data_IF_686544428348
#
_entry.id   IF_686544428348
#
_cell.length_a   1.000
_cell.length_b   1.000
_cell.length_c   1.000
_cell.angle_alpha   90.00
_cell.angle_beta   90.00
_cell.angle_gamma   90.00
#
_symmetry.space_group_name_H-M   'P 1'
#
loop_
_entity.id
_entity.type
_entity.pdbx_description
1 polymer ?
#
# COMPACT_ATOMS: atom_id res chain seq x y z
N UNK A 1 -31.29 10.21 41.38
CA UNK A 1 -30.75 8.94 40.96
C UNK A 1 -30.28 9.00 39.51
N UNK A 2 -28.82 8.71 39.06
CA UNK A 2 -28.91 8.93 38.04
C UNK A 2 -28.74 7.61 37.15
N UNK A 3 -29.48 7.22 36.08
CA UNK A 3 -29.38 5.88 35.43
C UNK A 3 -27.90 5.99 34.57
N UNK A 4 -26.68 5.12 35.14
CA UNK A 4 -25.76 5.18 34.17
C UNK A 4 -25.78 4.12 32.96
N UNK A 5 -26.02 4.89 31.93
CA UNK A 5 -25.37 4.16 30.39
C UNK A 5 -24.37 2.85 30.71
N UNK A 6 -24.65 1.69 30.49
CA UNK A 6 -23.70 0.98 30.53
C UNK A 6 -23.38 0.87 28.78
N UNK A 7 -21.79 1.74 28.28
CA UNK A 7 -21.37 1.25 27.49
C UNK A 7 -21.27 -0.25 27.11
N UNK A 8 -21.51 -1.10 26.43
CA UNK A 8 -20.94 -2.87 26.22
C UNK A 8 -19.38 -2.04 25.35
N UNK A 9 -18.77 -3.18 25.90
CA UNK A 9 -17.35 -2.75 25.43
C UNK A 9 -17.77 -3.99 23.82
N UNK A 10 -17.91 -3.85 22.71
CA UNK A 10 -17.46 -4.74 21.20
C UNK A 10 -16.22 -5.04 21.18
N UNK A 11 -16.34 -6.49 21.33
CA UNK A 11 -15.45 -7.53 21.69
C UNK A 11 -14.62 -7.14 20.41
N UNK A 12 -12.91 -6.68 20.76
CA UNK A 12 -12.56 -7.24 19.51
C UNK A 12 -12.47 -8.65 18.37
N UNK A 13 -12.54 -8.17 17.00
CA UNK A 13 -12.97 -9.83 16.30
C UNK A 13 -11.13 -9.95 16.24
N UNK A 14 -11.72 -11.65 15.87
CA UNK A 14 -9.51 -11.70 15.91
C UNK A 14 -9.11 -11.64 14.07
N UNK A 15 -7.95 -11.26 13.69
CA UNK A 15 -7.87 -11.53 13.05
C UNK A 15 -6.64 -12.15 12.55
N UNK A 16 -7.07 -13.21 11.38
CA UNK A 16 -5.89 -14.17 11.22
C UNK A 16 -4.89 -13.80 9.79
N UNK A 17 -3.85 -14.56 9.90
CA UNK A 17 -2.69 -15.05 9.48
C UNK A 17 -2.17 -14.63 7.80
N UNK A 18 -1.23 -14.03 7.37
CA UNK A 18 -0.77 -14.22 6.24
C UNK A 18 0.93 -14.75 5.85
N UNK A 19 0.85 -16.05 4.93
CA UNK A 19 2.26 -16.67 5.31
C UNK A 19 2.83 -16.36 3.81
N UNK A 20 4.53 -15.75 4.08
CA UNK A 20 4.94 -15.44 2.97
C UNK A 20 6.06 -16.19 2.86
N UNK A 21 5.98 -17.46 3.73
CA UNK A 21 7.37 -18.22 3.14
C UNK A 21 7.97 -18.52 2.36
N UNK A 22 7.25 -18.65 0.69
CA UNK A 22 7.48 -18.77 -0.27
C UNK A 22 8.01 -17.96 -1.49
N UNK A 23 7.80 -16.31 -1.20
CA UNK A 23 7.89 -15.24 -1.39
C UNK A 23 8.92 -14.39 -1.64
N UNK A 24 9.85 -14.59 -0.84
CA UNK A 24 11.14 -13.84 0.19
C UNK A 24 12.26 -14.68 -1.06
N UNK A 25 13.18 -13.67 -1.35
CA UNK A 25 14.37 -14.42 -1.74
C UNK A 25 15.24 -15.67 -0.59
N UNK A 26 16.27 -15.97 -1.05
CA UNK A 26 16.69 -17.73 -0.19
C UNK A 26 17.18 -17.13 0.72
N UNK A 27 18.10 -16.19 0.95
CA UNK A 27 18.51 -15.71 2.36
C UNK A 27 17.69 -14.97 3.47
N UNK A 28 16.68 -14.73 2.66
CA UNK A 28 15.22 -14.05 3.78
C UNK A 28 14.53 -15.65 4.32
N UNK A 29 14.80 -16.75 3.68
CA UNK A 29 14.09 -17.98 3.93
C UNK A 29 13.91 -18.56 5.73
N UNK A 30 15.28 -17.79 6.30
CA UNK A 30 15.93 -18.38 7.43
C UNK A 30 15.08 -17.36 8.17
N UNK A 31 14.65 -16.29 8.47
CA UNK A 31 14.04 -15.43 9.48
C UNK A 31 12.78 -15.99 9.56
N UNK A 32 12.41 -16.15 10.62
CA UNK A 32 10.94 -16.43 11.16
C UNK A 32 9.65 -15.32 11.08
N UNK A 33 9.17 -15.46 10.17
CA UNK A 33 8.09 -14.37 10.39
C UNK A 33 7.02 -14.85 10.69
N UNK A 34 6.64 -15.04 11.86
CA UNK A 34 5.50 -15.29 12.32
C UNK A 34 4.60 -14.80 13.24
N UNK A 35 3.46 -13.31 12.45
CA UNK A 35 1.97 -12.45 13.63
C UNK A 35 2.84 -11.90 14.37
N UNK A 36 1.84 -11.23 14.67
CA UNK A 36 0.35 -10.57 14.69
C UNK A 36 0.66 -8.94 13.90
N UNK A 37 -0.85 -8.99 13.85
CA UNK A 37 -1.36 -7.70 13.19
C UNK A 37 -2.14 -6.56 13.79
N UNK A 38 -1.27 -5.27 13.80
CA UNK A 38 -1.79 -4.03 14.47
C UNK A 38 -2.36 -3.06 13.40
N UNK A 39 -3.47 -3.51 13.39
CA UNK A 39 -4.26 -2.69 12.29
C UNK A 39 -4.45 -1.19 13.54
N UNK A 40 -3.44 -0.47 14.00
CA UNK A 40 -4.18 0.50 14.79
C UNK A 40 -4.79 1.56 14.11
N UNK A 41 -5.76 1.42 13.83
CA UNK A 41 -6.63 2.83 13.65
C UNK A 41 -5.99 3.85 14.90
N UNK A 42 -5.03 4.60 15.57
CA UNK A 42 -5.10 5.52 16.08
C UNK A 42 -6.42 6.24 16.31
N UNK A 43 -7.55 6.05 17.64
CA UNK A 43 -8.52 6.82 17.62
C UNK A 43 -8.16 8.55 17.52
N UNK A 44 -8.79 9.39 16.68
CA UNK A 44 -8.49 10.73 16.37
C UNK A 44 -7.81 10.85 15.00
N UNK A 45 -7.30 10.14 14.17
CA UNK A 45 -6.58 10.42 13.13
C UNK A 45 -7.91 11.36 11.86
N UNK A 46 -7.45 11.83 11.14
CA UNK A 46 -8.54 12.57 10.26
C UNK A 46 -8.43 11.25 9.10
N UNK A 47 -10.04 11.53 8.81
CA UNK A 47 -10.25 10.57 7.42
C UNK A 47 -8.97 10.43 6.50
N UNK A 48 -8.14 10.76 6.16
CA UNK A 48 -7.17 10.81 5.09
C UNK A 48 -6.30 10.23 5.29
N UNK A 49 -5.52 9.71 6.41
CA UNK A 49 -4.55 9.60 6.76
C UNK A 49 -4.97 7.59 7.66
N UNK A 50 -3.72 6.73 6.57
CA UNK A 50 -3.69 5.06 6.95
C UNK A 50 -2.21 5.35 7.34
N UNK A 51 -2.03 4.75 8.80
CA UNK A 51 -0.97 4.26 9.45
C UNK A 51 -0.98 2.51 9.01
N UNK A 52 -0.12 2.24 8.83
CA UNK A 52 0.89 0.82 8.92
C UNK A 52 1.81 0.49 9.42
N UNK A 53 1.74 -0.69 10.21
CA UNK A 53 3.07 -1.02 10.95
C UNK A 53 3.01 -2.64 10.77
N UNK A 54 4.32 -2.76 10.82
CA UNK A 54 4.46 -4.28 10.40
C UNK A 54 5.63 -5.12 11.07
N UNK A 55 5.28 -5.53 11.94
CA UNK A 55 6.23 -5.96 12.89
C UNK A 55 6.69 -7.99 12.82
N UNK A 56 7.92 -7.76 13.23
CA UNK A 56 8.00 -9.58 13.23
C UNK A 56 8.47 -10.23 14.91
N UNK A 57 7.82 -10.68 15.47
CA UNK A 57 7.20 -11.37 17.10
C UNK A 57 8.87 -11.99 17.56
N UNK A 58 9.70 -12.13 16.25
CA UNK A 58 11.02 -12.78 16.46
C UNK A 58 12.47 -11.60 17.06
N UNK A 59 12.13 -10.54 15.47
CA UNK A 59 13.00 -10.07 15.76
C UNK A 59 12.40 -8.23 16.78
N UNK A 60 11.63 -8.21 17.15
CA UNK A 60 10.99 -7.37 17.95
C UNK A 60 10.73 -5.92 17.49
N UNK A 61 11.40 -4.98 18.39
CA UNK A 61 11.60 -3.69 18.19
C UNK A 61 13.14 -3.45 16.74
N UNK A 62 14.03 -4.18 16.24
CA UNK A 62 14.51 -4.80 15.80
C UNK A 62 14.36 -4.83 14.40
N UNK A 63 13.19 -5.17 14.00
CA UNK A 63 12.19 -4.98 12.90
C UNK A 63 10.45 -4.63 12.34
N UNK A 64 10.91 -3.12 12.09
CA UNK A 64 9.31 -3.12 11.39
C UNK A 64 9.50 -2.29 9.91
N UNK A 65 8.75 -2.14 9.98
CA UNK A 65 8.06 -1.45 8.51
C UNK A 65 6.77 -0.29 8.93
N UNK A 66 6.67 0.94 8.14
CA UNK A 66 5.87 1.84 8.96
C UNK A 66 5.66 2.52 8.00
N UNK A 67 4.54 2.51 7.02
CA UNK A 67 3.60 3.02 6.31
C UNK A 67 2.42 4.58 6.86
N UNK A 68 2.88 5.38 7.18
CA UNK A 68 2.13 6.73 7.04
C UNK A 68 1.60 7.23 5.08
N UNK A 69 0.43 7.35 5.17
CA UNK A 69 -0.48 8.05 4.00
C UNK A 69 -1.15 9.44 4.40
N UNK A 70 -0.86 9.84 3.73
CA UNK A 70 -1.34 11.46 3.21
C UNK A 70 -1.86 11.54 1.84
N UNK A 71 -3.65 11.61 1.77
CA UNK A 71 -4.16 12.12 0.24
C UNK A 71 -4.78 13.24 0.55
N UNK A 72 -3.94 13.85 -0.68
CA UNK A 72 -4.46 15.43 -0.56
C UNK A 72 -4.88 15.99 -2.14
N UNK A 73 -5.90 16.67 -2.57
CA UNK A 73 -6.34 17.33 -3.53
C UNK A 73 -5.04 18.19 -4.14
N UNK A 74 -3.97 17.78 -4.65
CA UNK A 74 -3.06 18.47 -4.86
C UNK A 74 -2.33 17.72 -6.04
N UNK A 75 -0.85 17.91 -6.89
CA UNK A 75 -0.39 17.28 -7.45
C UNK A 75 1.47 17.61 -6.96
N UNK A 76 1.65 16.88 -6.30
CA UNK A 76 2.68 17.01 -5.71
C UNK A 76 3.14 18.06 -4.79
N UNK A 77 2.75 19.05 -4.69
CA UNK A 77 2.83 20.64 -4.35
C UNK A 77 3.11 21.00 -3.05
N UNK A 78 2.70 20.00 -2.13
CA UNK A 78 2.93 19.88 -0.77
C UNK A 78 4.13 19.31 -0.20
N UNK A 79 5.04 19.84 0.11
CA UNK A 79 6.22 19.65 1.05
C UNK A 79 5.68 19.68 2.18
N UNK A 80 6.71 18.33 2.49
CA UNK A 80 6.78 17.53 3.66
C UNK A 80 5.02 17.60 4.69
N UNK A 81 4.29 16.62 3.86
CA UNK A 81 2.95 16.44 4.09
C UNK A 81 2.54 15.65 5.32
N UNK A 82 3.79 15.26 5.96
CA UNK A 82 3.57 14.20 7.16
C UNK A 82 3.89 15.54 8.29
N UNK A 83 4.38 16.74 8.20
CA UNK A 83 4.65 17.57 9.07
C UNK A 83 6.29 17.07 10.02
N UNK A 84 7.34 16.04 9.38
CA UNK A 84 8.76 16.21 10.09
C UNK A 84 9.21 16.86 10.83
N UNK A 85 9.91 17.55 11.61
CA UNK A 85 11.34 18.15 11.86
C UNK A 85 12.10 18.20 10.69
N UNK A 86 12.47 19.84 10.86
CA UNK A 86 13.32 19.93 9.40
C UNK A 86 14.32 18.49 9.35
N UNK A 87 15.08 18.31 10.58
CA UNK A 87 16.40 17.57 10.60
C UNK A 87 15.91 16.27 10.22
N UNK A 88 14.58 15.75 10.09
CA UNK A 88 14.42 14.33 9.96
C UNK A 88 13.99 14.93 8.32
N UNK A 89 13.52 15.55 8.07
CA UNK A 89 12.50 15.94 6.44
C UNK A 89 14.23 16.12 5.74
N UNK A 90 15.00 16.79 6.27
CA UNK A 90 16.23 16.57 5.14
C UNK A 90 16.72 15.25 4.83
N UNK A 91 16.70 14.42 5.75
CA UNK A 91 17.53 13.00 5.06
C UNK A 91 16.31 11.97 4.31
N UNK A 92 15.06 12.46 3.95
CA UNK A 92 13.98 11.88 3.03
C UNK A 92 14.36 12.01 1.98
N UNK A 93 14.42 10.99 1.14
CA UNK A 93 14.58 10.59 -0.31
C UNK A 93 12.91 10.55 -0.93
N UNK A 94 13.02 11.63 -1.30
CA UNK A 94 11.63 11.86 -2.37
C UNK A 94 11.47 11.03 -3.44
N UNK A 95 10.74 9.93 -3.77
CA UNK A 95 10.20 8.46 -4.88
C UNK A 95 9.13 9.22 -5.65
N UNK A 96 8.92 9.89 -6.80
CA UNK A 96 8.19 9.72 -7.43
C UNK A 96 7.78 8.37 -7.87
N UNK A 97 6.00 8.26 -8.00
CA UNK A 97 6.03 7.09 -9.08
C UNK A 97 4.96 8.13 -9.92
N UNK A 98 5.43 7.62 -11.58
CA UNK A 98 4.12 7.91 -12.31
C UNK A 98 3.87 6.49 -12.74
N UNK A 99 2.17 6.49 -12.74
CA UNK A 99 1.58 5.18 -13.20
C UNK A 99 1.46 5.06 -14.69
N UNK A 100 1.68 5.79 -15.87
CA UNK A 100 1.83 6.27 -17.21
C UNK A 100 3.21 5.76 -17.56
N UNK A 101 4.28 6.07 -16.63
CA UNK A 101 5.63 5.81 -16.99
C UNK A 101 6.25 4.19 -17.27
N UNK A 102 5.98 3.52 -18.43
CA UNK A 102 6.35 2.23 -18.50
C UNK A 102 7.96 1.55 -18.14
N UNK A 103 9.30 2.72 -17.97
CA UNK A 103 10.25 2.63 -17.01
C UNK A 103 10.32 2.39 -15.91
N UNK A 104 9.24 2.43 -15.04
CA UNK A 104 8.93 2.11 -13.44
C UNK A 104 8.65 0.95 -13.30
N UNK A 105 8.54 -0.25 -14.38
CA UNK A 105 7.82 -1.27 -14.17
C UNK A 105 8.75 -2.44 -14.99
N UNK A 106 8.80 -3.44 -13.79
CA UNK A 106 9.73 -4.52 -14.56
C UNK A 106 8.83 -5.42 -15.65
N UNK A 107 9.61 -5.93 -16.62
CA UNK A 107 9.13 -6.27 -17.63
C UNK A 107 8.60 -8.00 -16.84
N UNK A 108 8.75 -8.26 -16.09
CA UNK A 108 8.02 -9.59 -15.09
C UNK A 108 6.75 -9.00 -14.53
N UNK A 109 6.52 -8.32 -14.07
CA UNK A 109 4.91 -7.53 -13.35
C UNK A 109 4.41 -6.93 -14.56
N UNK A 110 5.12 -6.77 -15.88
CA UNK A 110 4.12 -5.88 -16.69
C UNK A 110 3.20 -6.55 -17.56
N UNK A 111 1.86 -5.96 -17.52
CA UNK A 111 0.57 -6.52 -17.94
C UNK A 111 0.14 -5.36 -18.99
N UNK A 112 -0.45 -5.46 -20.10
CA UNK A 112 -1.29 -4.74 -20.83
C UNK A 112 -2.64 -4.55 -20.32
N UNK A 113 -2.80 -5.37 -19.81
CA UNK A 113 -4.42 -5.25 -18.87
C UNK A 113 -4.00 -3.94 -18.42
N UNK A 114 -3.13 -3.76 -17.61
CA UNK A 114 -3.34 -3.23 -16.06
C UNK A 114 -1.95 -2.08 -16.40
N UNK A 115 -2.11 -1.94 -17.66
CA UNK A 115 -1.48 -0.28 -18.88
C UNK A 115 -2.06 0.69 -18.67
N UNK A 116 -1.85 2.14 -17.48
CA UNK A 116 -2.65 3.18 -17.63
C UNK A 116 -2.29 4.37 -19.15
N UNK A 117 -1.55 3.76 -19.37
CA UNK A 117 -0.75 4.09 -21.04
C UNK A 117 -1.84 3.89 -21.82
N UNK A 118 -2.46 2.56 -22.05
CA UNK A 118 -3.23 2.42 -22.95
C UNK A 118 -4.97 2.07 -23.01
N UNK A 119 -5.18 1.99 -20.95
CA UNK A 119 -6.52 1.61 -20.87
C UNK A 119 -7.12 3.17 -20.75
N UNK A 120 -8.43 2.76 -21.16
CA UNK A 120 -9.37 3.89 -21.48
C UNK A 120 -10.48 3.81 -20.72
N UNK A 121 -11.13 4.05 -19.98
CA UNK A 121 -12.35 4.05 -18.85
C UNK A 121 -13.47 4.45 -19.85
N UNK A 122 -14.23 3.20 -20.15
CA UNK A 122 -16.01 3.42 -20.47
C UNK A 122 -16.87 4.30 -19.84
N UNK A 123 -16.60 4.29 -18.75
CA UNK A 123 -17.60 5.25 -17.83
C UNK A 123 -17.45 6.20 -17.49
N UNK A 124 -16.42 6.42 -17.51
CA UNK A 124 -15.78 7.96 -16.87
C UNK A 124 -14.84 8.87 -18.12
N UNK A 125 -14.45 8.21 -19.22
CA UNK A 125 -13.97 8.68 -20.20
C UNK A 125 -12.30 9.14 -19.30
N UNK A 126 -12.04 8.52 -18.92
CA UNK A 126 -10.54 8.65 -18.70
C UNK A 126 -9.35 8.22 -19.18
N UNK A 127 -8.21 8.00 -19.16
CA UNK A 127 -7.13 7.48 -19.85
C UNK A 127 -7.62 7.59 -21.29
N UNK A 128 -6.57 7.44 -22.91
CA UNK A 128 -5.29 6.47 -21.57
C UNK A 128 -4.42 8.03 -21.19
N UNK A 129 -3.52 7.68 -20.54
CA UNK A 129 -2.54 8.46 -20.13
C UNK A 129 -1.42 8.50 -20.55
N UNK A 130 -1.01 9.61 -21.61
CA UNK A 130 0.26 9.83 -22.04
C UNK A 130 1.22 10.61 -21.65
N UNK A 131 2.76 10.52 -22.13
CA UNK A 131 3.48 11.09 -21.58
C UNK A 131 3.40 12.53 -20.59
N UNK A 132 2.36 13.10 -21.09
CA UNK A 132 2.30 14.55 -20.71
C UNK A 132 0.94 14.90 -19.99
N UNK A 133 -0.24 13.54 -19.16
CA UNK A 133 -1.10 13.29 -18.85
C UNK A 133 -1.14 14.32 -17.25
N UNK A 134 0.18 14.45 -16.95
CA UNK A 134 0.21 15.58 -15.27
C UNK A 134 0.10 16.65 -15.80
N UNK A 135 0.42 17.32 -17.09
CA UNK A 135 0.30 18.84 -17.53
C UNK A 135 -1.10 18.88 -17.98
N UNK A 136 -1.71 17.77 -19.01
CA UNK A 136 -2.85 18.13 -19.01
C UNK A 136 -3.90 18.07 -18.28
N UNK A 137 -3.77 16.82 -17.01
CA UNK A 137 -4.59 17.11 -15.79
C UNK A 137 -4.48 18.14 -15.43
N UNK A 138 -3.54 18.60 -14.96
CA UNK A 138 -3.31 20.15 -14.46
C UNK A 138 -4.35 21.41 -14.88
N UNK A 139 -4.65 21.20 -16.00
CA UNK A 139 -5.36 22.44 -17.22
C UNK A 139 -6.63 22.05 -17.50
N UNK A 140 -6.99 20.39 -16.89
CA UNK A 140 -8.21 20.33 -17.81
C UNK A 140 -9.34 20.20 -16.22
N UNK A 141 -10.70 19.66 -16.64
CA UNK A 141 -11.72 19.55 -15.51
C UNK A 141 -11.76 18.25 -15.33
N UNK A 142 -10.62 17.33 -14.80
CA UNK A 142 -10.91 15.57 -14.49
C UNK A 142 -10.55 15.86 -13.08
N UNK A 143 -10.16 15.33 -12.40
CA UNK A 143 -10.35 15.16 -10.55
C UNK A 143 -8.94 14.53 -10.87
N UNK A 144 -8.20 15.18 -9.53
CA UNK A 144 -6.74 14.53 -9.21
C UNK A 144 -6.24 14.45 -7.84
N UNK A 145 -5.52 13.81 -7.23
CA UNK A 145 -5.23 14.05 -6.15
C UNK A 145 -4.11 13.12 -6.27
N UNK A 146 -2.69 13.34 -4.82
CA UNK A 146 -1.43 12.90 -4.54
C UNK A 146 -1.74 12.38 -3.49
N UNK A 147 -0.98 10.68 -3.46
CA UNK A 147 -1.12 10.15 -2.32
C UNK A 147 0.44 9.97 -1.56
N UNK A 148 0.85 10.90 -0.66
CA UNK A 148 2.23 10.92 0.31
C UNK A 148 2.54 9.70 1.29
N UNK A 149 2.92 9.16 0.64
CA UNK A 149 3.41 7.79 1.61
C UNK A 149 4.94 7.33 1.78
N UNK A 150 4.72 7.77 3.33
CA UNK A 150 6.12 7.76 4.04
C UNK A 150 6.56 6.29 4.86
N UNK A 151 7.25 5.87 3.97
CA UNK A 151 7.59 4.84 4.51
C UNK A 151 9.17 4.54 5.38
N UNK A 152 8.97 4.19 6.41
CA UNK A 152 10.05 3.58 7.19
C UNK A 152 10.19 2.67 7.81
N UNK A 153 11.42 2.28 7.15
CA UNK A 153 12.21 0.75 7.35
C UNK A 153 13.56 0.74 8.80
N UNK A 154 12.93 0.03 9.44
CA UNK A 154 13.69 -0.41 10.51
C UNK A 154 13.85 -2.29 10.33
N UNK A 155 15.67 -2.26 10.05
CA UNK A 155 15.71 -3.44 10.14
C UNK A 155 17.28 -3.82 10.70
N UNK A 156 17.38 -4.02 12.40
CA UNK A 156 18.94 -4.16 12.69
C UNK A 156 19.58 -5.43 13.02
N UNK A 157 20.25 -5.68 11.69
CA UNK A 157 20.69 -6.94 12.01
C UNK A 157 22.52 -7.14 11.52
N UNK A 158 23.35 -7.23 12.26
CA UNK A 158 25.01 -6.92 11.95
C UNK A 158 24.86 -7.86 10.59
N UNK A 159 25.44 -6.68 9.73
CA UNK A 159 26.30 -7.20 8.01
C UNK A 159 25.07 -7.20 7.27
N UNK A 160 23.76 -6.85 7.75
CA UNK A 160 22.52 -7.04 6.55
C UNK A 160 21.77 -5.87 7.00
N UNK A 161 21.81 -4.91 7.66
CA UNK A 161 21.30 -3.64 8.04
C UNK A 161 20.58 -2.67 6.69
N UNK A 162 21.83 -2.06 5.60
CA UNK A 162 21.54 -1.29 4.66
C UNK A 162 20.33 -2.18 3.33
N UNK A 163 21.09 -3.46 3.32
CA UNK A 163 20.94 -4.06 2.70
C UNK A 163 19.15 -4.74 2.39
N UNK A 164 19.15 -4.75 3.58
CA UNK A 164 17.72 -5.27 3.84
C UNK A 164 16.64 -4.00 3.82
N UNK A 165 16.89 -3.29 4.54
CA UNK A 165 16.10 -1.84 4.57
C UNK A 165 16.12 -1.26 3.05
N UNK A 166 16.89 -1.32 2.05
CA UNK A 166 17.14 -0.57 0.60
C UNK A 166 16.35 -1.75 0.08
N UNK A 167 16.32 -3.36 0.08
CA UNK A 167 15.47 -4.08 -0.55
C UNK A 167 13.98 -3.83 -0.38
N UNK A 168 13.50 -3.51 1.45
CA UNK A 168 12.43 -3.50 1.38
C UNK A 168 12.07 -2.12 0.66
N UNK A 169 12.51 -1.24 0.82
CA UNK A 169 12.27 0.06 -0.15
C UNK A 169 11.95 -0.13 -1.65
N UNK A 170 12.34 -0.60 -2.20
CA UNK A 170 12.44 -1.18 -3.21
C UNK A 170 11.22 -2.24 -4.00
N UNK A 171 11.25 -2.86 -2.66
CA UNK A 171 9.39 -3.94 -3.25
C UNK A 171 8.38 -3.20 -2.79
N UNK A 172 8.45 -2.00 -1.53
CA UNK A 172 7.50 -0.70 -1.37
C UNK A 172 7.14 -0.29 -2.59
N UNK A 173 8.18 0.37 -3.37
CA UNK A 173 8.14 1.08 -4.19
C UNK A 173 7.54 0.33 -5.58
N UNK A 174 7.66 -1.16 -6.01
CA UNK A 174 6.78 -1.76 -7.05
C UNK A 174 5.54 -2.49 -6.70
N UNK A 175 5.85 -2.58 -5.47
CA UNK A 175 3.95 -2.93 -4.59
C UNK A 175 3.48 -1.45 -4.88
N UNK A 176 3.59 -0.72 -4.88
CA UNK A 176 2.66 0.74 -4.48
C UNK A 176 2.80 1.23 -6.60
N UNK A 177 3.82 1.18 -7.69
CA UNK A 177 3.95 1.02 -8.60
C UNK A 177 2.69 0.06 -9.35
N UNK A 178 2.69 -0.73 -9.48
CA UNK A 178 1.52 -1.94 -9.30
C UNK A 178 0.35 -1.73 -9.16
N UNK A 179 0.48 -1.66 -7.58
CA UNK A 179 -1.47 -1.19 -7.64
C UNK A 179 -1.94 -0.14 -7.84
N UNK A 180 -0.95 0.91 -7.75
CA UNK A 180 -2.19 2.43 -8.33
C UNK A 180 -2.58 1.98 -9.85
N UNK A 181 -1.50 1.52 -10.88
CA UNK A 181 -1.53 0.84 -12.24
C UNK A 181 -2.73 0.25 -12.02
N UNK A 182 -2.51 -1.08 -11.35
CA UNK A 182 -3.96 -1.82 -11.17
C UNK A 182 -5.45 -1.11 -10.79
N UNK A 183 -5.18 -0.16 -10.15
CA UNK A 183 -6.41 0.20 -9.39
C UNK A 183 -6.74 1.65 -10.65
N UNK A 184 -6.12 2.25 -11.34
CA UNK A 184 -6.27 2.83 -12.58
C UNK A 184 -6.96 2.19 -13.85
N UNK A 185 -6.40 1.28 -14.23
CA UNK A 185 -6.91 0.39 -14.96
C UNK A 185 -8.10 -0.49 -14.70
N UNK A 186 -8.98 -0.75 -13.54
CA UNK A 186 -9.64 -0.79 -12.92
C UNK A 186 -11.07 0.04 -12.46
N UNK A 187 -10.76 1.15 -12.95
CA UNK A 187 -11.61 2.49 -12.75
C UNK A 187 -12.98 1.71 -12.66
N UNK A 188 -13.41 0.86 -14.35
CA UNK A 188 -14.96 0.83 -14.12
C UNK A 188 -15.40 -0.02 -13.42
N UNK A 189 -14.57 -0.76 -12.66
CA UNK A 189 -14.90 -1.95 -11.93
C UNK A 189 -15.71 -1.06 -10.29
N UNK A 190 -14.75 -0.72 -10.05
CA UNK A 190 -15.25 -0.07 -8.56
C UNK A 190 -15.45 1.32 -8.58
N UNK A 191 -15.77 2.35 -10.02
CA UNK A 191 -15.98 3.63 -9.72
C UNK A 191 -17.64 4.19 -8.82
N UNK A 192 -18.55 2.99 -9.69
CA UNK A 192 -20.00 2.76 -9.09
C UNK A 192 -20.34 2.43 -7.73
N UNK A 193 -19.13 2.01 -6.93
CA UNK A 193 -19.61 0.76 -5.92
C UNK A 193 -20.07 2.09 -4.98
N UNK A 194 -20.89 1.91 -3.67
CA UNK A 194 -20.98 2.54 -2.86
C UNK A 194 -19.91 2.24 -1.35
N UNK A 195 -19.77 2.90 -0.54
CA UNK A 195 -19.28 2.02 0.78
C UNK A 195 -19.54 0.90 1.12
N UNK A 196 -21.35 0.66 0.87
CA UNK A 196 -21.89 -0.53 1.42
C UNK A 196 -21.61 -1.81 0.80
N UNK A 197 -21.35 -1.71 -0.65
CA UNK A 197 -20.86 -2.41 -1.83
C UNK A 197 -19.65 -3.17 -1.21
N UNK A 198 -18.59 -2.02 -0.38
CA UNK A 198 -16.98 -2.16 -0.59
C UNK A 198 -17.25 -2.55 0.54
N UNK A 199 -18.04 -2.72 1.83
CA UNK A 199 -17.96 -3.57 3.04
C UNK A 199 -18.27 -5.15 3.05
N UNK A 200 -19.60 -5.05 2.18
CA UNK A 200 -19.89 -6.47 1.57
C UNK A 200 -19.30 -7.10 0.95
N UNK A 201 -18.34 -6.68 -0.35
CA UNK A 201 -17.27 -7.50 -0.82
C UNK A 201 -16.17 -7.99 0.30
N UNK A 202 -15.57 -6.70 1.43
CA UNK A 202 -14.66 -7.06 2.17
C UNK A 202 -14.91 -8.58 2.95
N UNK A 203 -16.31 -8.24 3.31
CA UNK A 203 -16.26 -9.78 4.06
C UNK A 203 -16.48 -10.85 3.19
N UNK A 204 -16.87 -10.84 1.76
CA UNK A 204 -16.85 -12.25 0.66
C UNK A 204 -15.30 -12.55 0.66
N UNK A 205 -14.57 -11.51 0.19
CA UNK A 205 -13.13 -11.35 0.09
C UNK A 205 -12.39 -11.81 1.11
N UNK A 206 -12.62 -11.91 2.16
CA UNK A 206 -12.19 -12.62 3.34
C UNK A 206 -11.90 -13.69 3.78
N UNK A 207 -13.80 -14.34 3.07
CA UNK A 207 -13.94 -15.68 3.29
C UNK A 207 -13.23 -16.20 2.30
N UNK A 208 -13.06 -15.79 0.98
CA UNK A 208 -12.35 -16.57 -0.54
C UNK A 208 -11.27 -16.84 0.30
N UNK A 209 -10.23 -15.42 0.25
CA UNK A 209 -8.76 -15.62 0.96
C UNK A 209 -8.51 -16.37 1.86
N UNK A 210 -9.38 -16.70 3.14
CA UNK A 210 -9.11 -17.81 3.75
C UNK A 210 -9.20 -18.96 3.27
N UNK A 211 -9.99 -19.30 2.45
CA UNK A 211 -10.12 -20.77 1.39
C UNK A 211 -8.78 -20.96 0.44
N UNK A 212 -8.74 -19.80 0.03
CA UNK A 212 -7.36 -20.19 -0.85
C UNK A 212 -6.07 -20.24 -0.14
N UNK A 213 -5.94 -19.52 0.84
CA UNK A 213 -4.46 -19.81 1.86
C UNK A 213 -4.78 -21.69 2.47
N UNK A 214 -5.68 -21.74 2.65
CA UNK A 214 -5.82 -23.20 3.32
C UNK A 214 -6.14 -24.12 1.69
N UNK A 215 -6.29 -24.32 0.85
CA UNK A 215 -6.35 -25.12 -0.32
C UNK A 215 -5.88 -25.07 -1.63
N UNK A 216 -5.70 -23.36 -1.39
CA UNK A 216 -4.63 -23.06 -3.38
C UNK A 216 -3.17 -23.57 -2.90
N UNK A 217 -2.82 -23.13 -4.64
CA UNK A 217 -1.44 -22.88 -4.27
C UNK A 217 -0.83 -21.47 -4.72
N UNK A 218 0.70 -21.49 -4.13
CA UNK A 218 1.10 -19.90 -4.23
C UNK A 218 1.08 -19.71 -5.42
N UNK A 219 0.84 -18.02 -5.78
CA UNK A 219 0.59 -17.57 -6.54
C UNK A 219 0.52 -16.08 -6.30
N UNK A 220 0.96 -15.36 -7.36
CA UNK A 220 0.57 -13.62 -7.10
C UNK A 220 2.74 -13.37 -7.30
N UNK A 221 2.94 -11.91 -6.76
CA UNK A 221 4.61 -11.90 -6.89
C UNK A 221 5.48 -12.06 -6.11
N UNK A 222 6.45 -12.64 -7.07
CA UNK A 222 7.85 -13.24 -6.24
C UNK A 222 8.69 -12.30 -6.18
N UNK A 223 9.36 -12.11 -5.14
CA UNK A 223 10.53 -11.01 -4.85
C UNK A 223 11.60 -11.61 -5.77
N UNK A 224 12.53 -10.45 -6.05
CA UNK A 224 13.24 -10.87 -7.27
C UNK A 224 14.67 -10.81 -6.72
N UNK A 225 15.78 -11.94 -7.33
CA UNK A 225 16.76 -11.82 -6.54
C UNK A 225 17.87 -10.56 -6.88
N UNK A 226 17.96 -10.02 -5.93
CA UNK A 226 19.03 -9.13 -5.97
C UNK A 226 20.84 -10.05 -6.11
#
# INVERSE_FOLDING_TARGET
>A
MNLTRRTERRASTPTRSTTYTARFPVLFRCLPLKEPWFFMRKPGTPTHTVALAFQNEYMKDDFFIKIETWHKPDMETTENPHGLPPEEWEDIEIVPIDIADRSQVDDVDYKPEEDPAIYHSEKTGRGPLGPEWKKELHNGNCPYMTAYKLVTVHFRWWGLQGRVENFIHKQEKRLFTNFHRQLFCWLDRWVDLTMDDIRRMEEETQRELDQMRSQGSVRGMKAGED
#
